data_IF_359408032828
#
_entry.id   IF_359408032828
#
_cell.length_a   1.000
_cell.length_b   1.000
_cell.length_c   1.000
_cell.angle_alpha   90.00
_cell.angle_beta   90.00
_cell.angle_gamma   90.00
#
_symmetry.space_group_name_H-M   'P 1'
#
loop_
_entity.id
_entity.type
_entity.pdbx_description
1 polymer ?
#
# COMPACT_ATOMS: atom_id res chain seq x y z
N UNK A 1 0.19 -8.51 25.40
CA UNK A 1 -0.37 -8.41 23.50
C UNK A 1 1.31 -7.72 22.87
N UNK A 2 1.59 -9.02 22.17
CA UNK A 2 2.56 -9.50 21.51
C UNK A 2 1.81 -9.60 20.08
N UNK A 3 2.09 -8.17 19.30
CA UNK A 3 2.13 -9.16 17.95
C UNK A 3 3.07 -9.70 17.45
N UNK A 4 3.05 -10.85 17.12
CA UNK A 4 4.14 -11.78 16.94
C UNK A 4 5.23 -11.75 15.54
N UNK A 5 6.52 -11.28 15.80
CA UNK A 5 7.51 -11.12 14.81
C UNK A 5 7.02 -11.64 13.62
N UNK A 6 6.58 -12.83 13.68
CA UNK A 6 5.65 -13.58 12.65
C UNK A 6 4.88 -13.08 11.72
N UNK A 7 3.55 -12.43 12.12
CA UNK A 7 2.60 -11.80 11.91
C UNK A 7 2.95 -10.32 11.04
N UNK A 8 4.21 -9.85 11.37
CA UNK A 8 5.01 -8.64 10.77
C UNK A 8 5.25 -9.36 9.43
N UNK A 9 6.16 -10.66 9.68
CA UNK A 9 7.15 -11.47 8.55
C UNK A 9 5.89 -11.40 7.39
N UNK A 10 5.13 -12.09 7.63
CA UNK A 10 3.81 -12.40 6.96
C UNK A 10 3.47 -11.23 6.32
N UNK A 11 2.29 -10.24 6.78
CA UNK A 11 2.16 -8.91 6.72
C UNK A 11 3.00 -8.35 5.58
N UNK A 12 4.38 -8.59 5.79
CA UNK A 12 5.51 -7.59 4.45
C UNK A 12 5.68 -8.42 3.52
N UNK A 13 5.77 -10.23 3.56
CA UNK A 13 5.51 -10.62 2.62
C UNK A 13 4.29 -10.70 1.51
N UNK A 14 3.40 -10.85 2.48
CA UNK A 14 1.96 -10.81 1.81
C UNK A 14 1.80 -9.22 0.86
N UNK A 15 2.25 -8.02 1.31
CA UNK A 15 2.45 -6.71 0.62
C UNK A 15 3.08 -6.79 -0.32
N UNK A 16 4.52 -7.50 -0.25
CA UNK A 16 5.60 -7.55 -1.51
C UNK A 16 4.51 -8.29 -2.28
N UNK A 17 3.99 -9.08 -2.19
CA UNK A 17 3.42 -10.45 -3.22
C UNK A 17 2.45 -9.30 -3.92
N UNK A 18 1.35 -9.04 -3.17
CA UNK A 18 0.59 -7.93 -4.03
C UNK A 18 0.83 -6.81 -4.43
N UNK A 19 2.30 -6.10 -3.84
CA UNK A 19 2.37 -5.44 -4.64
C UNK A 19 3.02 -5.49 -5.51
N UNK A 20 3.95 -6.61 -6.33
CA UNK A 20 4.34 -7.38 -7.29
C UNK A 20 3.04 -7.79 -8.60
N UNK A 21 2.23 -8.24 -8.11
CA UNK A 21 0.82 -8.71 -9.02
C UNK A 21 0.36 -7.51 -9.45
N UNK A 22 -0.02 -6.18 -8.14
CA UNK A 22 -0.74 -4.59 -9.00
C UNK A 22 0.50 -4.08 -10.09
N UNK A 23 1.57 -3.72 -9.51
CA UNK A 23 2.25 -3.22 -10.43
C UNK A 23 2.71 -4.24 -12.35
N UNK A 24 2.51 -5.27 -11.93
CA UNK A 24 2.15 -6.01 -13.09
C UNK A 24 1.43 -6.01 -14.06
N UNK A 25 -0.08 -6.35 -13.54
CA UNK A 25 -1.42 -6.14 -14.24
C UNK A 25 -1.60 -4.22 -14.47
N UNK A 26 -1.21 -3.53 -13.81
CA UNK A 26 -1.28 -2.22 -14.41
C UNK A 26 -0.29 -1.81 -15.26
N UNK A 27 0.65 -2.17 -15.68
CA UNK A 27 1.50 -2.19 -16.20
C UNK A 27 2.66 -1.34 -15.99
N UNK A 28 2.42 -1.55 -14.33
CA UNK A 28 3.52 -0.39 -13.85
C UNK A 28 5.24 -0.91 -13.21
N UNK A 29 5.51 -0.05 -13.94
CA UNK A 29 7.37 -0.24 -13.83
C UNK A 29 7.91 -0.06 -12.20
N UNK A 30 7.78 -1.31 -11.75
CA UNK A 30 8.76 -0.88 -10.43
C UNK A 30 10.36 -0.90 -10.10
N UNK A 31 10.66 0.50 -9.34
CA UNK A 31 11.99 0.70 -9.23
C UNK A 31 12.92 -0.36 -8.67
N UNK A 32 12.03 -1.76 -8.21
CA UNK A 32 12.99 -2.66 -7.63
C UNK A 32 12.37 -3.65 -7.18
N UNK A 33 12.78 -5.05 -7.42
CA UNK A 33 12.07 -6.18 -6.70
C UNK A 33 11.96 -6.13 -5.41
N UNK A 34 12.80 -5.32 -4.94
CA UNK A 34 12.93 -5.68 -2.67
C UNK A 34 11.58 -4.07 -2.61
N UNK A 35 11.58 -3.28 -3.25
CA UNK A 35 10.82 -2.17 -3.07
C UNK A 35 9.40 -2.23 -3.77
N UNK A 36 8.22 -2.02 -3.16
CA UNK A 36 6.83 -1.93 -4.05
C UNK A 36 6.91 -0.57 -4.36
N UNK A 37 7.96 0.46 -4.20
CA UNK A 37 8.29 1.72 -4.98
C UNK A 37 8.10 1.32 -6.49
N UNK A 38 7.67 2.53 -7.32
CA UNK A 38 6.99 2.66 -9.20
C UNK A 38 7.23 3.47 -9.26
N UNK A 39 7.50 3.62 -11.23
CA UNK A 39 7.22 4.38 -11.49
C UNK A 39 5.87 4.96 -12.07
N UNK A 40 5.30 6.05 -12.15
CA UNK A 40 3.17 6.49 -11.56
C UNK A 40 3.54 7.72 -12.11
N UNK A 41 3.17 7.79 -13.48
CA UNK A 41 2.65 9.64 -14.37
C UNK A 41 4.06 9.97 -14.31
N UNK A 42 4.29 11.19 -14.15
CA UNK A 42 5.97 11.78 -14.30
C UNK A 42 6.52 11.58 -13.20
N UNK A 43 6.19 10.73 -11.74
CA UNK A 43 6.97 10.52 -10.78
C UNK A 43 7.02 9.53 -10.24
N UNK A 44 7.21 8.96 -9.23
CA UNK A 44 7.28 8.09 -7.89
C UNK A 44 5.78 7.43 -7.22
N UNK A 45 5.52 6.68 -7.13
CA UNK A 45 4.57 6.15 -6.27
C UNK A 45 4.62 5.07 -5.37
N UNK A 46 4.25 4.69 -4.43
CA UNK A 46 4.56 3.40 -3.45
C UNK A 46 3.20 2.86 -3.49
N UNK A 47 3.04 1.48 -4.02
CA UNK A 47 2.06 0.44 -3.52
C UNK A 47 1.90 0.00 -2.45
N UNK A 48 0.53 0.34 -1.78
CA UNK A 48 0.56 -0.14 -0.20
C UNK A 48 -0.70 -0.99 -0.20
N UNK A 49 -0.85 -2.46 0.68
CA UNK A 49 -2.16 -3.29 0.40
C UNK A 49 -2.60 -3.15 1.84
N UNK A 50 -3.82 -2.96 1.91
CA UNK A 50 -4.52 -3.61 2.96
C UNK A 50 -5.13 -4.74 2.56
N UNK A 51 -4.99 -6.12 3.28
CA UNK A 51 -5.91 -7.18 3.49
C UNK A 51 -7.30 -6.75 4.08
N UNK A 52 -8.07 -7.76 4.16
CA UNK A 52 -9.75 -7.49 4.33
C UNK A 52 -9.67 -7.07 5.55
N UNK A 53 -9.11 -7.71 6.58
CA UNK A 53 -8.73 -7.01 8.25
C UNK A 53 -7.96 -5.62 8.44
N UNK A 54 -7.24 -5.06 7.50
CA UNK A 54 -6.63 -4.55 7.67
C UNK A 54 -6.85 -2.76 7.18
N UNK A 55 -6.96 -2.05 8.40
CA UNK A 55 -7.42 -0.99 7.96
C UNK A 55 -6.20 0.28 8.46
N UNK A 56 -5.46 0.36 8.54
CA UNK A 56 -3.82 0.97 8.34
C UNK A 56 -3.27 0.99 7.08
N UNK A 57 -2.45 2.04 6.43
CA UNK A 57 -1.68 1.94 5.53
C UNK A 57 -0.51 2.99 5.82
N UNK A 58 1.10 2.23 5.93
CA UNK A 58 1.85 2.52 6.48
C UNK A 58 2.56 3.13 5.11
N UNK A 59 3.28 4.33 5.89
CA UNK A 59 4.17 5.05 4.38
C UNK A 59 5.16 5.81 5.52
N UNK A 60 6.46 5.16 4.95
CA UNK A 60 8.25 5.95 5.96
C UNK A 60 8.08 7.44 5.73
N UNK A 61 7.97 8.27 6.63
CA UNK A 61 8.32 9.87 6.04
C UNK A 61 9.42 10.48 5.06
N UNK A 62 10.38 9.46 5.08
CA UNK A 62 11.42 9.90 4.29
C UNK A 62 11.07 9.30 2.42
N UNK A 63 9.83 8.43 2.62
CA UNK A 63 9.43 8.11 0.89
C UNK A 63 8.59 9.32 0.82
N UNK A 64 7.27 9.59 1.40
CA UNK A 64 6.68 10.33 1.55
C UNK A 64 7.16 11.41 0.87
N UNK A 65 8.54 12.57 1.23
CA UNK A 65 8.85 13.16 0.66
C UNK A 65 9.49 13.04 -0.51
N UNK A 66 9.61 12.19 -1.37
CA UNK A 66 10.04 11.75 -2.73
C UNK A 66 8.36 11.15 -3.64
N UNK A 67 7.82 10.64 -3.20
CA UNK A 67 6.62 10.25 -3.73
C UNK A 67 5.61 11.11 -4.17
N UNK A 68 4.94 10.90 -5.13
CA UNK A 68 3.35 12.22 -5.53
C UNK A 68 2.38 11.18 -5.22
N UNK A 69 2.11 9.76 -4.98
CA UNK A 69 1.15 9.44 -4.80
C UNK A 69 1.17 8.04 -4.18
N UNK A 70 0.05 7.31 -3.55
CA UNK A 70 0.02 6.43 -3.02
C UNK A 70 -0.67 5.17 -3.55
N UNK A 71 -0.05 4.36 -4.43
CA UNK A 71 -1.57 3.41 -4.88
C UNK A 71 -2.16 2.11 -3.88
N UNK A 72 -2.84 2.52 -3.12
CA UNK A 72 -3.82 1.84 -2.85
C UNK A 72 -4.23 0.43 -3.11
N UNK A 73 -4.29 -0.55 -2.54
CA UNK A 73 -4.64 -1.87 -3.02
C UNK A 73 -5.50 -2.21 -1.83
N UNK A 74 -6.86 -2.23 -1.82
CA UNK A 74 -7.95 -2.39 -0.69
C UNK A 74 -8.62 -3.63 -1.33
N UNK A 75 -8.03 -5.41 -0.43
CA UNK A 75 -8.64 -6.47 -0.63
C UNK A 75 -10.05 -6.53 -0.22
N UNK A 76 -11.05 -7.03 -0.48
CA UNK A 76 -12.40 -7.31 0.40
C UNK A 76 -12.53 -8.67 0.85
N UNK A 77 -13.60 -9.33 1.18
CA UNK A 77 -13.71 -10.52 1.48
C UNK A 77 -13.78 -11.61 0.51
N UNK A 78 -14.15 -11.28 -0.69
CA UNK A 78 -14.65 -11.83 -1.43
C UNK A 78 -13.72 -11.92 -2.19
N UNK A 79 -11.80 -11.90 -2.51
CA UNK A 79 -10.66 -11.29 -2.43
C UNK A 79 -10.34 -10.35 -4.01
N UNK A 80 -11.58 -9.55 -4.04
CA UNK A 80 -11.41 -8.75 -5.05
C UNK A 80 -9.98 -7.34 -4.56
N UNK A 81 -9.20 -6.76 -5.33
CA UNK A 81 -8.63 -5.94 -5.25
C UNK A 81 -9.16 -4.41 -5.66
N UNK A 82 -9.51 -3.64 -4.68
CA UNK A 82 -9.83 -2.26 -5.42
C UNK A 82 -8.26 -1.68 -5.64
N UNK A 83 -8.34 -0.83 -6.24
CA UNK A 83 -6.87 0.24 -6.33
C UNK A 83 -7.12 1.53 -6.59
N UNK A 84 -7.04 2.17 -5.87
CA UNK A 84 -7.09 3.87 -5.35
C UNK A 84 -5.47 4.74 -5.24
N UNK A 85 -5.58 5.70 -6.23
CA UNK A 85 -4.83 6.62 -6.24
C UNK A 85 -5.18 7.44 -4.76
N UNK A 86 -4.28 7.56 -3.33
CA UNK A 86 -4.20 8.80 -2.86
C UNK A 86 -2.97 9.73 -3.24
N UNK A 87 -3.26 10.91 -2.90
CA UNK A 87 -1.87 12.15 -3.32
C UNK A 87 -1.71 12.04 -2.04
N UNK A 88 0.28 12.29 -2.05
CA UNK A 88 1.08 11.98 -1.37
C UNK A 88 0.46 13.25 -0.33
N UNK A 89 0.29 14.59 -0.47
CA UNK A 89 -0.98 15.73 0.38
C UNK A 89 -1.68 15.05 1.03
N UNK A 90 -2.54 14.73 0.35
CA UNK A 90 -4.03 14.25 1.03
C UNK A 90 -3.82 13.12 2.01
N UNK A 91 -2.10 12.12 1.62
CA UNK A 91 -1.92 11.39 2.71
C UNK A 91 -1.43 11.92 3.96
N UNK A 92 -0.73 12.92 3.56
CA UNK A 92 -0.01 13.90 4.61
C UNK A 92 -1.01 14.93 5.65
N UNK A 93 -1.96 14.98 4.65
CA UNK A 93 -3.21 15.78 5.67
C UNK A 93 -3.73 15.12 6.37
N UNK A 94 -4.24 13.90 6.34
CA UNK A 94 -4.77 12.72 6.87
C UNK A 94 -4.11 11.63 7.74
N UNK A 95 -2.70 11.62 7.49
CA UNK A 95 -1.81 10.62 8.16
C UNK A 95 -1.90 11.16 9.92
N UNK A 96 -1.63 9.83 10.92
CA UNK A 96 -1.43 9.95 12.38
C UNK A 96 -0.62 8.85 12.04
N UNK A 97 0.62 9.31 13.23
CA UNK A 97 1.64 8.77 13.25
C UNK A 97 1.63 7.31 14.33
N UNK A 98 2.30 6.41 13.70
CA UNK A 98 2.61 5.04 13.96
C UNK A 98 2.88 5.04 15.58
N UNK A 99 2.28 4.14 16.83
CA UNK A 99 2.86 4.20 17.65
C UNK A 99 4.54 3.62 18.07
N UNK A 100 5.00 2.70 17.07
CA UNK A 100 6.21 2.53 17.08
C UNK A 100 7.11 3.15 16.82
N UNK A 101 8.75 3.04 17.46
CA UNK A 101 9.72 4.17 17.60
C UNK A 101 10.28 4.16 15.86
N UNK A 102 10.46 5.13 15.68
CA UNK A 102 11.23 5.64 14.33
C UNK A 102 12.52 4.75 14.30
N UNK A 103 12.00 4.10 12.89
CA UNK A 103 12.37 3.28 11.97
C UNK A 103 13.55 3.58 11.20
N UNK A 104 14.35 3.01 10.99
CA UNK A 104 15.87 3.05 9.87
C UNK A 104 14.78 3.73 8.38
N UNK A 105 14.59 4.87 7.79
CA UNK A 105 14.07 5.58 7.29
C UNK A 105 13.23 6.11 7.23
N UNK A 106 13.02 6.97 8.83
CA UNK A 106 12.31 7.58 9.43
C UNK A 106 10.47 7.02 9.94
N UNK A 107 10.00 7.91 10.43
CA UNK A 107 8.58 7.45 11.28
C UNK A 107 7.76 7.09 10.33
N UNK A 108 7.16 5.79 10.85
CA UNK A 108 5.91 5.31 9.82
C UNK A 108 4.84 6.17 10.28
N UNK A 109 4.55 6.68 8.80
CA UNK A 109 3.15 7.58 8.78
C UNK A 109 2.13 6.64 8.41
N UNK A 110 0.89 6.82 9.13
CA UNK A 110 -0.60 6.03 8.70
C UNK A 110 -1.15 6.61 8.42
N UNK A 111 -2.11 6.63 7.39
CA UNK A 111 -3.73 7.07 7.28
C UNK A 111 -4.89 5.69 7.15
N UNK A 112 -6.05 6.02 7.15
CA UNK A 112 -6.66 5.01 7.36
C UNK A 112 -7.47 4.31 6.09
N UNK A 113 -7.88 3.50 5.96
CA UNK A 113 -8.53 2.41 4.37
C UNK A 113 -9.15 3.87 4.14
N UNK A 114 -10.45 3.99 5.39
CA UNK A 114 -11.49 5.35 4.42
C UNK A 114 -11.00 6.37 4.12
N UNK A 115 -10.15 7.16 4.68
CA UNK A 115 -9.53 8.08 4.08
C UNK A 115 -8.95 7.95 2.46
N UNK A 116 -8.24 7.09 2.19
CA UNK A 116 -8.03 6.52 0.92
C UNK A 116 -9.16 6.08 0.15
N UNK A 117 -10.18 5.70 0.53
CA UNK A 117 -11.74 5.57 -0.40
C UNK A 117 -12.24 7.18 -0.01
N UNK A 118 -12.28 7.78 0.88
CA UNK A 118 -12.89 8.64 0.79
C UNK A 118 -12.20 10.39 -0.40
N UNK A 119 -11.24 10.16 0.14
CA UNK A 119 -10.02 11.42 -0.74
C UNK A 119 -9.33 10.74 -1.81
N UNK A 120 -9.03 9.57 -2.03
CA UNK A 120 -8.41 9.49 -3.00
C UNK A 120 -9.13 9.07 -4.39
N UNK A 121 -9.17 8.64 -5.84
CA UNK A 121 -9.48 8.12 -6.83
C UNK A 121 -9.49 6.50 -7.38
N UNK A 122 -10.54 6.09 -6.57
CA UNK A 122 -10.73 4.93 -7.34
C UNK A 122 -10.40 4.54 -8.99
N UNK A 123 -8.92 3.81 -9.35
CA UNK A 123 -8.14 3.70 -10.69
C UNK A 123 -8.94 2.51 -11.38
N UNK A 124 -9.22 1.33 -10.57
CA UNK A 124 -9.87 0.08 -11.08
C UNK A 124 -10.56 -0.78 -9.92
N UNK A 125 -11.27 -1.89 -10.26
CA UNK A 125 -11.13 -3.01 -9.51
C UNK A 125 -10.16 -4.69 -10.35
N UNK A 126 -9.71 -4.96 -9.63
CA UNK A 126 -9.02 -6.09 -9.80
C UNK A 126 -9.57 -7.37 -8.90
N UNK A 127 -10.41 -8.21 -10.32
CA UNK A 127 -11.11 -9.44 -9.51
C UNK A 127 -9.95 -10.31 -8.97
N UNK A 128 -10.81 -11.37 -8.20
CA UNK A 128 -10.29 -12.33 -8.04
C UNK A 128 -9.50 -13.63 -8.49
N UNK A 129 -10.05 -13.70 -9.70
CA UNK A 129 -9.44 -14.70 -10.50
C UNK A 129 -7.89 -14.10 -11.38
N UNK A 130 -8.32 -12.29 -11.28
CA UNK A 130 -6.88 -11.58 -12.44
C UNK A 130 -5.77 -11.58 -11.14
N UNK A 131 -5.87 -12.19 -10.18
CA UNK A 131 -5.11 -12.25 -9.05
C UNK A 131 -4.81 -13.59 -8.32
N UNK A 132 -4.08 -14.52 -9.00
CA UNK A 132 -4.32 -15.96 -8.55
C UNK A 132 -3.02 -16.10 -7.34
N UNK A 133 -2.02 -15.26 -7.62
CA UNK A 133 -1.23 -15.61 -6.40
C UNK A 133 -1.64 -15.14 -5.25
N UNK A 134 -2.92 -14.58 -4.92
CA UNK A 134 -3.75 -14.44 -3.40
C UNK A 134 -4.35 -15.68 -3.09
N UNK A 135 -4.53 -16.18 -4.22
CA UNK A 135 -5.30 -17.60 -3.74
C UNK A 135 -4.41 -18.91 -2.99
N UNK A 136 -4.39 -18.71 -1.68
CA UNK A 136 -3.88 -20.18 -1.55
C UNK A 136 -4.74 -20.24 0.02
#
# INVERSE_FOLDING_TARGET
MGQDRETGAAGNAYGHRMGKAVAALLQIEKLSDRSNEVRWRDGLAVIKCCGPRTTLLGVKSKMLERIQAVLVACEDDSGNVEIIELAADQFRQSMVNSRSASAIGGQVKQVRRSVARRNGVRLCLLRADQLPILSR
#
